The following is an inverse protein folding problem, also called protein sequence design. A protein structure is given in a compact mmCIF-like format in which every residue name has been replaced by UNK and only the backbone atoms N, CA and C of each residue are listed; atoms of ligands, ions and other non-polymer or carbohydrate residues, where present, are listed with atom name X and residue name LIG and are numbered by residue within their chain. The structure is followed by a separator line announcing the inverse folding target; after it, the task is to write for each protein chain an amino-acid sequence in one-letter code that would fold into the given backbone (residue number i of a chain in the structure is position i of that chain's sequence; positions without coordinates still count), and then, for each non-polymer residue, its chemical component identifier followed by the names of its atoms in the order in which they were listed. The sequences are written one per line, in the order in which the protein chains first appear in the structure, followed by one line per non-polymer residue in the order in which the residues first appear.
data_IF_028344953447
#
_entry.id   IF_028344953447
#
_cell.length_a   1.000
_cell.length_b   1.000
_cell.length_c   1.000
_cell.angle_alpha   90.00
_cell.angle_beta   90.00
_cell.angle_gamma   90.00
#
_symmetry.space_group_name_H-M   'P 1'
#
loop_
_entity.id
_entity.type
_entity.pdbx_description
1 polymer ?
#
# COMPACT_ATOMS: atom_id res chain seq x y z
N UNK A 1 -19.71 1.92 9.37
CA UNK A 1 -18.21 1.73 9.12
C UNK A 1 -17.23 1.95 10.41
N UNK A 2 -16.52 3.03 10.79
CA UNK A 2 -16.18 3.00 11.68
C UNK A 2 -16.63 2.52 13.18
N UNK A 3 -18.02 2.46 13.66
CA UNK A 3 -18.35 1.46 14.36
C UNK A 3 -18.58 -0.22 13.79
N UNK A 4 -18.51 -0.17 13.04
CA UNK A 4 -18.43 -1.89 12.51
C UNK A 4 -16.72 -2.15 12.59
N UNK A 5 -15.94 -1.59 12.82
CA UNK A 5 -14.46 -1.92 13.01
C UNK A 5 -14.08 -1.98 14.12
N UNK A 6 -15.24 -1.04 15.34
CA UNK A 6 -15.25 -1.17 16.83
C UNK A 6 -15.75 -2.41 17.09
N UNK A 7 -17.24 -2.40 16.81
CA UNK A 7 -17.92 -3.90 16.72
C UNK A 7 -16.59 -5.11 16.72
N UNK A 8 -16.13 -5.27 15.47
CA UNK A 8 -15.57 -6.45 15.56
C UNK A 8 -13.99 -6.15 16.25
N UNK A 9 -13.50 -5.32 17.18
CA UNK A 9 -12.68 -5.15 17.32
C UNK A 9 -13.21 -5.74 19.12
N UNK A 10 -14.02 -5.01 19.61
CA UNK A 10 -14.92 -5.41 21.22
C UNK A 10 -15.03 -6.67 21.44
N UNK A 11 -15.76 -7.30 19.81
CA UNK A 11 -16.17 -8.61 20.30
C UNK A 11 -15.13 -10.05 19.87
N UNK A 12 -14.27 -9.32 19.07
CA UNK A 12 -13.30 -10.75 18.22
C UNK A 12 -11.67 -10.29 19.29
N UNK A 13 -11.63 -8.98 19.61
CA UNK A 13 -10.29 -8.68 19.56
C UNK A 13 -9.97 -8.66 21.25
N UNK A 14 -10.80 -7.55 21.60
CA UNK A 14 -10.87 -7.10 23.15
C UNK A 14 -11.73 -7.84 24.33
N UNK A 15 -12.85 -9.11 23.56
CA UNK A 15 -13.32 -9.73 24.57
C UNK A 15 -12.49 -10.23 25.46
N UNK A 16 -13.13 -10.62 26.68
CA UNK A 16 -12.35 -11.53 27.69
C UNK A 16 -11.24 -12.48 27.43
N UNK A 17 -11.87 -13.38 26.66
CA UNK A 17 -11.19 -14.45 26.11
C UNK A 17 -10.28 -13.88 24.30
N UNK A 18 -10.43 -12.87 24.19
CA UNK A 18 -9.45 -12.22 23.28
C UNK A 18 -8.03 -12.22 23.23
N UNK A 19 -7.36 -11.54 22.20
CA UNK A 19 -5.73 -11.63 22.11
C UNK A 19 -5.24 -10.20 22.68
N UNK A 20 -6.29 -9.18 22.84
CA UNK A 20 -6.19 -7.71 23.59
C UNK A 20 -7.36 -7.53 24.90
N UNK A 21 -7.28 -8.58 25.75
CA UNK A 21 -9.01 -7.97 26.73
C UNK A 21 -8.52 -6.79 27.32
N UNK A 22 -10.00 -6.12 27.24
CA UNK A 22 -9.75 -4.71 28.24
C UNK A 22 -9.10 -3.28 27.19
N UNK A 23 -8.69 -3.82 25.66
CA UNK A 23 -7.97 -2.54 24.70
C UNK A 23 -10.02 -1.72 24.52
N UNK A 24 -9.41 -0.71 23.78
CA UNK A 24 -10.48 -0.08 22.84
C UNK A 24 -9.70 0.24 21.51
N UNK A 25 -10.90 0.20 20.64
CA UNK A 25 -9.94 1.35 19.42
C UNK A 25 -10.50 2.44 19.14
N UNK A 26 -10.36 3.56 18.40
CA UNK A 26 -10.40 4.57 18.01
C UNK A 26 -10.27 4.49 16.62
N UNK A 27 -10.85 3.74 15.67
CA UNK A 27 -10.93 3.61 14.33
C UNK A 27 -11.01 4.78 13.51
N UNK A 28 -10.67 5.51 12.17
CA UNK A 28 -11.03 6.16 11.16
C UNK A 28 -10.34 5.30 9.88
N UNK A 29 -11.62 5.63 8.63
CA UNK A 29 -11.55 4.82 7.73
C UNK A 29 -10.69 5.55 7.03
N UNK A 30 -9.62 4.83 6.01
CA UNK A 30 -8.86 5.39 4.82
C UNK A 30 -9.41 4.91 3.70
N UNK A 31 -9.28 4.93 2.31
CA UNK A 31 -9.24 4.43 1.18
C UNK A 31 -8.26 3.07 1.31
N UNK A 32 -7.34 2.90 1.85
CA UNK A 32 -6.52 1.95 1.61
C UNK A 32 -7.14 0.93 2.65
N UNK A 33 -7.63 0.85 3.81
CA UNK A 33 -8.27 0.05 4.46
C UNK A 33 -8.48 0.69 6.10
N UNK A 34 -7.90 0.84 7.04
CA UNK A 34 -7.86 1.84 8.00
C UNK A 34 -7.19 1.99 9.17
N UNK A 35 -7.33 2.48 9.94
CA UNK A 35 -6.41 3.24 11.36
C UNK A 35 -6.89 3.44 12.71
N UNK A 36 -5.99 3.68 13.75
CA UNK A 36 -6.65 3.91 14.84
C UNK A 36 -5.70 4.13 15.89
N UNK A 37 -6.40 4.72 17.09
CA UNK A 37 -5.99 4.57 18.25
C UNK A 37 -6.11 3.46 19.23
N UNK A 38 -5.61 2.15 19.37
CA UNK A 38 -5.36 1.34 20.37
C UNK A 38 -5.30 1.98 21.96
N UNK A 39 -6.57 2.10 22.72
CA UNK A 39 -5.88 2.11 24.37
C UNK A 39 -6.08 1.42 25.29
N UNK A 40 -5.74 1.20 26.46
CA UNK A 40 -5.55 0.26 27.36
C UNK A 40 -4.18 -0.34 28.23
N UNK A 41 -4.40 -1.22 29.30
CA UNK A 41 -3.07 -2.14 29.80
C UNK A 41 -2.19 -2.74 28.97
N UNK A 42 -2.87 -3.30 28.30
CA UNK A 42 -2.02 -3.97 27.65
C UNK A 42 -1.24 -4.15 25.81
N UNK A 43 -0.69 -2.35 25.72
CA UNK A 43 -0.72 -2.05 24.47
C UNK A 43 0.26 -3.05 23.82
N UNK A 44 1.06 -2.53 24.22
CA UNK A 44 2.59 -2.99 24.06
C UNK A 44 2.52 -4.61 23.68
N UNK A 45 1.67 -5.10 23.88
CA UNK A 45 1.01 -6.97 23.43
C UNK A 45 0.76 -6.82 21.97
N UNK A 46 0.06 -5.54 21.55
CA UNK A 46 -0.42 -5.80 20.13
C UNK A 46 0.60 -5.97 19.02
N UNK A 47 1.74 -5.79 19.04
CA UNK A 47 2.99 -6.48 18.13
C UNK A 47 2.27 -8.35 18.06
N UNK A 48 2.42 -8.46 19.07
CA UNK A 48 1.84 -10.09 19.20
C UNK A 48 0.60 -10.60 18.50
N UNK A 49 -0.40 -9.72 18.50
CA UNK A 49 -1.69 -9.99 18.36
C UNK A 49 -2.10 -10.03 16.81
N UNK A 50 -0.96 -9.41 15.75
CA UNK A 50 -1.46 -8.96 14.49
C UNK A 50 -1.79 -9.57 13.88
N UNK A 51 -1.34 -11.21 13.63
CA UNK A 51 -2.25 -12.21 13.23
C UNK A 51 -4.00 -12.84 13.36
N UNK A 52 -3.63 -12.79 14.41
CA UNK A 52 -5.54 -12.29 15.00
C UNK A 52 -6.15 -11.29 14.71
N UNK A 53 -5.24 -10.28 15.03
CA UNK A 53 -6.32 -9.10 14.21
C UNK A 53 -6.27 -9.15 12.59
N UNK A 54 -5.07 -9.41 11.84
CA UNK A 54 -5.91 -10.14 10.33
C UNK A 54 -6.62 -11.20 10.08
N UNK A 55 -6.62 -12.28 10.97
CA UNK A 55 -7.58 -13.04 10.80
C UNK A 55 -9.01 -12.64 11.35
N UNK A 56 -9.16 -11.70 12.09
CA UNK A 56 -10.37 -10.74 12.98
C UNK A 56 -11.00 -9.96 11.46
N UNK A 57 -10.32 -9.19 10.91
CA UNK A 57 -11.08 -8.50 10.06
C UNK A 57 -10.30 -9.19 8.22
N UNK A 58 -10.33 -10.53 8.44
CA UNK A 58 -10.15 -11.03 7.33
C UNK A 58 -9.28 -10.54 5.87
N UNK A 59 -8.18 -10.33 6.56
CA UNK A 59 -6.82 -9.57 6.26
C UNK A 59 -5.83 -10.69 5.39
N UNK A 60 -5.28 -10.33 3.85
CA UNK A 60 -4.00 -11.13 3.67
C UNK A 60 -3.21 -10.66 4.98
N UNK A 61 -2.27 -11.52 5.20
CA UNK A 61 -0.57 -11.72 5.94
C UNK A 61 -0.09 -10.42 5.20
N UNK A 62 0.74 -10.06 6.58
CA UNK A 62 1.33 -8.69 6.50
C UNK A 62 0.71 -7.16 6.16
N UNK A 63 -0.58 -7.09 6.86
CA UNK A 63 -1.20 -6.17 6.22
C UNK A 63 -1.49 -5.42 6.92
N UNK A 64 -1.29 -5.25 8.07
CA UNK A 64 -0.95 -4.66 9.79
C UNK A 64 -0.27 -4.17 10.19
N UNK A 65 0.28 -2.80 10.19
CA UNK A 65 1.38 -2.00 10.70
C UNK A 65 1.19 -1.57 12.47
N UNK A 66 2.26 -1.48 12.83
CA UNK A 66 1.68 -1.14 14.26
C UNK A 66 3.10 -0.03 14.99
N UNK A 67 2.38 1.15 15.51
CA UNK A 67 3.35 1.90 15.63
C UNK A 67 3.27 2.10 17.01
N UNK A 68 4.47 2.12 18.09
CA UNK A 68 4.47 2.42 19.40
C UNK A 68 4.42 3.88 19.58
N UNK A 69 3.57 5.07 20.14
CA UNK A 69 3.49 5.97 20.10
C UNK A 69 4.49 6.35 21.96
N UNK A 70 5.71 7.89 21.69
CA UNK A 70 6.81 7.75 22.90
C UNK A 70 6.01 7.23 24.26
N UNK A 71 4.97 7.23 25.20
CA UNK A 71 4.12 7.05 25.54
C UNK A 71 3.46 5.36 25.78
N UNK A 72 4.24 4.44 26.43
CA UNK A 72 4.14 2.84 26.54
C UNK A 72 2.43 2.24 26.38
N UNK A 73 1.64 3.41 26.79
CA UNK A 73 -0.09 2.88 26.60
C UNK A 73 -0.54 2.88 25.35
N UNK A 74 -0.15 4.12 24.43
CA UNK A 74 -0.81 4.36 23.07
C UNK A 74 -0.07 3.68 22.27
N UNK A 75 -0.61 2.65 21.85
CA UNK A 75 -0.61 2.27 20.20
C UNK A 75 -1.43 2.56 18.95
N UNK A 76 -0.61 2.87 17.73
CA UNK A 76 -1.69 3.28 16.65
C UNK A 76 -0.99 2.25 15.54
N UNK A 77 -2.48 1.74 15.30
CA UNK A 77 -2.51 0.62 13.76
C UNK A 77 -3.09 1.40 12.82
N UNK A 78 -2.70 0.60 11.81
CA UNK A 78 -2.83 1.03 10.13
C UNK A 78 -2.79 -0.46 10.06
N UNK A 79 -3.73 -0.74 9.05
CA UNK A 79 -4.43 -1.82 8.69
C UNK A 79 -5.10 -1.46 7.48
N UNK A 80 -4.32 -2.45 6.78
CA UNK A 80 -4.50 -2.10 4.93
C UNK A 80 -5.13 -2.98 4.74
N UNK A 81 -6.15 -2.84 3.22
CA UNK A 81 -6.20 -4.15 2.47
C UNK A 81 -5.27 -5.14 1.39
N UNK A 82 -4.42 -4.64 1.32
CA UNK A 82 -3.32 -5.49 0.92
C UNK A 82 -1.74 -5.62 1.87
N UNK A 83 -1.11 -6.65 1.21
CA UNK A 83 -0.07 -6.54 2.13
C UNK A 83 1.14 -5.47 1.52
N UNK A 84 1.00 -5.38 0.47
CA UNK A 84 2.02 -3.73 -0.77
C UNK A 84 1.76 -2.26 -0.34
N UNK A 85 0.97 -2.00 0.80
CA UNK A 85 0.23 -0.71 1.24
C UNK A 85 1.42 -0.72 3.02
N UNK A 86 0.95 -1.87 3.19
CA UNK A 86 1.83 -2.30 5.04
C UNK A 86 3.45 -2.15 4.06
N UNK A 87 3.94 -2.90 3.91
CA UNK A 87 5.05 -2.51 3.53
C UNK A 87 5.66 -1.49 2.59
N UNK A 88 4.81 -0.60 2.05
CA UNK A 88 5.18 0.63 1.83
C UNK A 88 5.06 1.92 2.83
N UNK A 89 4.17 1.72 3.22
CA UNK A 89 3.79 2.54 5.20
C UNK A 89 5.30 1.69 5.62
N UNK A 90 6.12 1.02 6.28
CA UNK A 90 6.90 0.43 6.59
C UNK A 90 8.23 1.25 6.37
N UNK A 91 8.54 1.45 4.78
CA UNK A 91 9.66 1.86 4.52
C UNK A 91 9.37 3.62 4.15
N UNK A 92 8.27 3.83 4.24
CA UNK A 92 7.59 5.61 4.11
C UNK A 92 6.10 5.63 5.05
N UNK A 93 6.53 5.86 6.24
CA UNK A 93 5.64 6.45 7.50
C UNK A 93 4.57 7.59 6.88
N UNK A 94 3.35 6.63 6.99
CA UNK A 94 2.10 8.05 6.63
C UNK A 94 1.69 8.80 8.14
N UNK A 95 1.81 9.87 8.07
CA UNK A 95 1.66 10.91 9.12
C UNK A 95 0.22 10.06 10.26
N UNK A 96 0.06 10.08 11.13
CA UNK A 96 -0.43 9.49 11.98
C UNK A 96 -2.13 9.96 12.64
N UNK A 97 -2.35 11.41 11.38
CA UNK A 97 -3.93 11.62 11.53
C UNK A 97 -4.62 11.18 10.81
N UNK A 98 -3.89 10.60 9.35
CA UNK A 98 -4.85 10.10 8.43
C UNK A 98 -5.51 10.92 7.68
N UNK A 99 -5.18 12.22 7.82
CA UNK A 99 -5.65 13.35 6.60
C UNK A 99 -5.34 13.32 5.70
N UNK A 100 -4.83 13.15 5.30
CA UNK A 100 -4.57 12.80 3.67
C UNK A 100 -4.72 11.63 2.50
N UNK A 101 -6.20 11.24 3.23
CA UNK A 101 -6.92 10.09 2.75
C UNK A 101 -8.55 9.99 3.12
N UNK A 102 -9.16 11.36 4.35
CA UNK A 102 -10.46 11.14 4.28
C UNK A 102 -11.46 11.25 3.57
N UNK A 103 -11.14 11.46 1.67
CA UNK A 103 -12.10 11.98 0.84
C UNK A 103 -12.00 11.07 -0.29
N UNK A 104 -11.69 9.55 0.12
CA UNK A 104 -11.71 8.76 -1.21
C UNK A 104 -12.64 7.21 -0.25
N UNK A 105 -14.00 7.42 -0.62
CA UNK A 105 -15.12 6.18 -0.89
C UNK A 105 -14.42 5.08 -1.94
N UNK A 106 -14.36 4.18 -1.81
CA UNK A 106 -14.57 2.98 -3.10
C UNK A 106 -15.32 1.79 -2.90
N UNK A 107 -16.39 2.02 -4.15
CA UNK A 107 -17.21 1.25 -4.53
C UNK A 107 -16.93 -0.36 -5.18
N UNK A 108 -15.89 -0.59 -5.79
CA UNK A 108 -15.61 -1.88 -6.08
C UNK A 108 -14.55 -2.51 -6.39
N UNK A 109 -14.73 -4.12 -6.31
CA UNK A 109 -13.37 -4.81 -6.11
C UNK A 109 -12.60 -5.22 -7.21
N UNK A 110 -12.88 -4.26 -8.33
CA UNK A 110 -12.35 -4.33 -9.41
C UNK A 110 -11.15 -2.83 -9.51
N UNK A 111 -10.26 -3.42 -10.83
CA UNK A 111 -9.38 -1.75 -10.43
C UNK A 111 -9.79 -1.00 -10.87
N UNK A 112 -10.23 0.34 -10.28
CA UNK A 112 -10.46 1.43 -10.34
C UNK A 112 -10.02 2.57 -11.63
N UNK A 113 -11.02 3.44 -12.21
CA UNK A 113 -10.51 4.57 -13.34
C UNK A 113 -9.21 5.46 -12.61
N UNK A 114 -9.79 5.85 -10.67
CA UNK A 114 -8.74 6.23 -10.26
C UNK A 114 -7.23 5.76 -9.83
N UNK A 115 -7.09 4.24 -9.77
CA UNK A 115 -6.31 3.32 -9.28
C UNK A 115 -5.41 3.60 -10.91
N UNK A 116 -5.76 3.25 -12.01
CA UNK A 116 -4.86 3.57 -13.19
C UNK A 116 -4.68 4.61 -13.41
N UNK A 117 -5.21 5.83 -13.19
CA UNK A 117 -4.94 7.31 -13.14
C UNK A 117 -3.68 8.08 -12.05
N UNK A 118 -3.32 6.97 -10.96
CA UNK A 118 -2.50 7.03 -9.56
C UNK A 118 -1.39 6.29 -10.36
N UNK A 119 -1.40 5.24 -10.81
CA UNK A 119 -0.27 4.63 -11.48
C UNK A 119 0.41 5.13 -12.39
N UNK A 120 -1.03 5.85 -13.53
CA UNK A 120 0.06 6.29 -14.54
C UNK A 120 0.88 7.67 -13.90
N UNK A 121 0.50 8.32 -12.85
CA UNK A 121 0.62 10.16 -12.17
C UNK A 121 2.35 9.19 -11.88
N UNK A 122 2.01 8.39 -11.12
CA UNK A 122 3.74 7.75 -10.28
C UNK A 122 4.33 7.14 -11.40
N UNK A 123 4.06 6.62 -12.55
CA UNK A 123 4.76 6.34 -13.69
C UNK A 123 5.63 8.20 -14.28
N UNK A 124 4.89 8.31 -14.62
CA UNK A 124 5.28 9.55 -14.87
C UNK A 124 6.10 10.72 -14.31
N UNK A 125 5.88 10.29 -13.05
CA UNK A 125 7.00 10.94 -11.98
C UNK A 125 8.36 10.40 -12.00
N UNK A 126 8.59 9.18 -11.54
CA UNK A 126 9.18 8.57 -11.85
C UNK A 126 10.14 8.19 -13.08
N UNK A 127 9.43 8.16 -14.39
CA UNK A 127 10.00 8.50 -15.92
C UNK A 127 10.75 9.94 -15.74
N UNK A 128 10.37 10.36 -15.30
CA UNK A 128 11.20 12.13 -15.24
C UNK A 128 12.47 11.95 -14.43
N UNK A 129 12.43 11.11 -13.66
CA UNK A 129 13.57 10.92 -12.39
C UNK A 129 14.71 9.95 -13.18
N UNK A 130 14.03 9.11 -13.81
CA UNK A 130 15.13 8.33 -14.37
C UNK A 130 15.37 8.51 -15.61
N UNK A 131 14.69 9.48 -16.50
CA UNK A 131 15.51 10.30 -17.60
C UNK A 131 16.79 11.33 -17.08
N UNK A 132 16.12 11.94 -16.00
CA UNK A 132 17.30 13.05 -15.47
C UNK A 132 18.65 12.04 -14.98
N UNK A 133 18.32 10.97 -14.36
CA UNK A 133 19.77 10.51 -14.12
C UNK A 133 19.99 10.37 -15.42
N UNK A 134 19.81 9.50 -15.82
CA UNK A 134 20.27 8.92 -17.21
C UNK A 134 21.02 9.79 -18.19
N UNK A 135 20.34 11.54 -18.29
CA UNK A 135 21.35 12.66 -18.86
C UNK A 135 22.13 13.03 -17.95
N UNK A 136 22.24 12.91 -16.98
CA UNK A 136 23.34 12.82 -16.31
C UNK A 136 23.29 14.48 -15.41
N UNK A 137 21.43 14.68 -14.92
CA UNK A 137 21.69 15.71 -14.42
C UNK A 137 21.29 15.41 -13.10
N UNK A 138 21.50 15.96 -12.32
CA UNK A 138 21.48 16.39 -10.51
C UNK A 138 20.28 15.93 -10.72
N UNK A 139 20.16 14.41 -9.40
CA UNK A 139 19.14 14.06 -9.19
C UNK A 139 19.13 14.02 -7.00
N UNK A 140 17.62 14.47 -6.89
CA UNK A 140 17.91 13.94 -5.43
C UNK A 140 17.33 12.54 -5.28
N UNK A 141 18.33 11.80 -4.80
CA UNK A 141 18.30 9.97 -4.92
C UNK A 141 17.37 9.33 -3.66
N UNK A 142 16.88 10.42 -2.66
CA UNK A 142 15.77 9.96 -1.81
C UNK A 142 14.37 10.26 -2.41
N UNK A 143 14.34 11.50 -3.22
CA UNK A 143 13.01 11.93 -4.65
C UNK A 143 12.38 10.09 -5.37
N UNK A 144 13.65 9.53 -6.04
CA UNK A 144 13.85 8.92 -7.26
C UNK A 144 13.47 7.98 -6.42
N UNK A 145 13.96 7.40 -5.08
CA UNK A 145 13.91 6.56 -3.92
C UNK A 145 12.42 5.95 -3.87
N UNK A 146 12.04 7.02 -3.49
CA UNK A 146 10.21 7.38 -3.27
C UNK A 146 9.17 7.34 -4.35
N UNK A 147 9.74 8.03 -5.51
CA UNK A 147 9.13 7.77 -6.54
C UNK A 147 8.94 6.10 -7.26
N UNK A 148 10.06 5.67 -7.28
CA UNK A 148 10.07 4.17 -7.71
C UNK A 148 9.67 3.39 -6.67
N UNK A 149 8.99 3.98 -5.64
CA UNK A 149 8.82 3.03 -4.19
C UNK A 149 7.06 3.18 -4.11
N UNK A 150 6.60 4.10 -4.75
CA UNK A 150 5.37 4.39 -4.88
C UNK A 150 4.74 3.67 -6.00
N UNK A 151 5.64 3.61 -6.97
CA UNK A 151 5.37 2.97 -8.39
C UNK A 151 5.29 1.49 -8.35
N UNK A 152 6.26 1.01 -7.53
CA UNK A 152 6.51 -0.53 -7.20
C UNK A 152 5.04 -1.09 -6.26
N UNK A 153 4.29 0.07 -5.52
CA UNK A 153 3.28 -0.15 -4.80
C UNK A 153 2.42 -0.81 -4.79
N UNK A 154 2.10 0.79 -6.36
CA UNK A 154 0.87 0.34 -7.55
C UNK A 154 1.24 -0.26 -8.23
N UNK A 155 1.87 -1.03 -8.67
CA UNK A 155 2.05 -1.76 -10.00
C UNK A 155 1.71 -3.57 -8.99
N UNK A 156 2.35 -3.45 -8.37
CA UNK A 156 2.00 -4.76 -7.23
C UNK A 156 0.13 -4.71 -6.87
N UNK A 157 -0.41 -3.55 -5.81
CA UNK A 157 -1.37 -3.58 -5.39
C UNK A 157 -2.64 -3.79 -6.99
N UNK A 158 -2.52 -3.28 -7.89
CA UNK A 158 -2.95 -3.19 -9.23
C UNK A 158 -2.97 -5.15 -9.30
N UNK A 159 -1.81 -5.51 -9.95
CA UNK A 159 -1.61 -7.01 -9.84
C UNK A 159 -2.41 -7.94 -8.95
N UNK A 160 -3.11 -7.83 -7.97
CA UNK A 160 -3.91 -8.45 -7.18
C UNK A 160 -5.50 -8.17 -8.06
N UNK A 161 -5.88 -7.40 -9.31
CA UNK A 161 -6.80 -7.07 -9.10
C UNK A 161 -7.26 -6.84 -10.51
N UNK A 162 -5.85 -7.10 -11.84
CA UNK A 162 -5.61 -6.79 -13.10
C UNK A 162 -4.74 -7.68 -13.38
N UNK A 163 -4.83 -8.08 -14.96
CA UNK A 163 -3.57 -8.98 -15.62
C UNK A 163 -2.55 -8.33 -15.53
N UNK A 164 -1.19 -9.38 -15.44
CA UNK A 164 0.12 -8.75 -15.97
C UNK A 164 0.27 -7.80 -17.48
N UNK A 165 -0.47 -8.40 -17.84
CA UNK A 165 -0.42 -7.65 -19.20
C UNK A 165 -1.13 -6.16 -19.53
N UNK A 166 -2.17 -5.79 -18.83
CA UNK A 166 -2.82 -5.00 -18.60
C UNK A 166 -1.66 -3.73 -17.93
N UNK A 167 -1.23 -4.01 -16.92
CA UNK A 167 -0.13 -3.46 -16.31
C UNK A 167 0.94 -2.49 -17.10
N UNK A 168 1.23 -3.88 -17.66
CA UNK A 168 2.58 -3.78 -18.76
C UNK A 168 2.18 -2.47 -19.75
N UNK A 169 0.89 -2.78 -20.70
CA UNK A 169 0.32 -1.98 -21.77
C UNK A 169 0.25 -0.64 -20.88
N UNK A 170 -0.57 -0.47 -19.71
CA UNK A 170 -0.19 0.56 -18.97
C UNK A 170 1.32 1.50 -18.88
N UNK A 171 2.18 0.95 -18.33
CA UNK A 171 3.37 1.28 -18.38
C UNK A 171 4.18 1.65 -19.57
N UNK A 172 4.01 0.83 -20.56
CA UNK A 172 4.52 1.11 -21.78
C UNK A 172 3.95 2.49 -22.10
N UNK A 173 2.71 2.30 -22.20
CA UNK A 173 1.99 4.04 -22.67
C UNK A 173 2.52 5.01 -21.97
N UNK A 174 2.85 4.90 -21.00
CA UNK A 174 3.75 6.26 -20.01
C UNK A 174 5.08 6.25 -20.62
N UNK A 175 5.73 4.86 -21.45
CA UNK A 175 6.56 5.22 -21.65
C UNK A 175 7.73 4.77 -20.80
N UNK A 176 7.40 3.92 -19.95
CA UNK A 176 8.65 3.36 -18.69
C UNK A 176 9.75 2.09 -19.91
N UNK A 177 10.94 2.10 -19.77
CA UNK A 177 11.25 0.71 -20.02
C UNK A 177 11.68 0.11 -19.53
N UNK A 178 11.74 -1.19 -19.78
CA UNK A 178 12.19 -2.61 -19.10
C UNK A 178 13.45 -2.19 -18.46
N UNK A 179 13.97 -1.79 -19.07
CA UNK A 179 15.82 -1.29 -18.01
C UNK A 179 15.28 -0.24 -16.41
N UNK A 180 14.77 0.73 -16.71
CA UNK A 180 14.03 1.34 -15.82
C UNK A 180 13.40 0.96 -14.59
N UNK A 181 12.60 -0.44 -14.66
CA UNK A 181 12.32 -1.01 -13.48
C UNK A 181 13.03 -2.50 -13.04
N UNK A 182 13.08 -2.72 -11.80
CA UNK A 182 13.58 -3.74 -11.06
C UNK A 182 13.14 -5.32 -10.98
N UNK A 183 13.84 -6.37 -11.71
CA UNK A 183 13.79 -6.95 -11.92
C UNK A 183 12.51 -7.87 -12.13
N UNK A 184 12.29 -8.25 -10.37
CA UNK A 184 11.21 -9.08 -9.88
C UNK A 184 9.95 -7.80 -10.45
N UNK A 185 9.80 -6.56 -10.57
CA UNK A 185 8.43 -6.04 -11.24
C UNK A 185 8.79 -6.09 -12.38
N UNK A 186 9.90 -6.31 -13.44
CA UNK A 186 9.65 -6.76 -14.92
C UNK A 186 8.89 -7.85 -14.69
N UNK A 187 9.43 -8.76 -14.40
CA UNK A 187 9.23 -10.45 -14.05
C UNK A 187 7.60 -10.37 -13.93
N UNK A 188 7.08 -9.60 -12.96
CA UNK A 188 5.38 -9.69 -12.53
C UNK A 188 4.47 -9.42 -13.14
N UNK A 189 5.05 -8.50 -14.44
CA UNK A 189 4.38 -7.42 -15.43
C UNK A 189 4.71 -8.37 -16.82
N UNK A 190 5.14 -9.61 -16.81
CA UNK A 190 5.87 -10.12 -17.71
C UNK A 190 6.56 -9.25 -19.03
N UNK A 191 7.18 -8.04 -18.53
CA UNK A 191 7.82 -7.47 -19.70
C UNK A 191 8.95 -7.67 -20.99
N UNK A 192 8.70 -7.80 -21.71
CA UNK A 192 9.72 -8.35 -22.97
C UNK A 192 10.99 -7.93 -22.32
N UNK A 193 11.99 -9.10 -22.65
CA UNK A 193 13.37 -8.63 -22.23
C UNK A 193 13.58 -8.49 -23.74
N UNK A 194 14.81 -7.55 -23.74
CA UNK A 194 15.28 -7.44 -25.21
C UNK A 194 15.66 -7.90 -26.57
N UNK A 195 14.42 -8.71 -26.68
CA UNK A 195 14.32 -9.79 -27.95
C UNK A 195 13.09 -10.36 -28.31
N UNK A 196 11.80 -9.43 -28.22
CA UNK A 196 10.64 -9.91 -28.93
C UNK A 196 10.57 -8.65 -29.89
N UNK A 197 10.42 -8.61 -30.90
CA UNK A 197 10.35 -7.94 -32.26
C UNK A 197 9.11 -7.21 -31.69
N UNK A 198 9.43 -5.76 -31.90
CA UNK A 198 8.14 -4.93 -31.76
C UNK A 198 6.89 -5.06 -32.63
N UNK A 199 5.79 -5.65 -31.75
CA UNK A 199 4.35 -5.39 -32.21
C UNK A 199 4.31 -4.24 -33.13
N UNK A 200 4.22 -4.15 -34.44
CA UNK A 200 3.77 -2.97 -35.32
C UNK A 200 2.69 -2.20 -34.99
N UNK A 201 2.85 -0.85 -34.86
CA UNK A 201 1.56 0.26 -35.02
C UNK A 201 1.08 0.33 -35.77
N UNK A 202 -0.70 -0.34 -35.88
CA UNK A 202 -1.51 0.07 -36.65
C UNK A 202 -1.72 1.93 -37.12
N UNK A 203 -1.04 2.47 -38.49
CA UNK A 203 -1.47 3.18 -39.16
C UNK A 203 -3.30 3.57 -38.87
#
# INVERSE_FOLDING_TARGET
MCDDLRAVWDYAIAAEDGPLPGTSLDPLVTPQGWCGHIHGRHSSKVMAAVRQIEEAYELPRNSVVIRTLDDDQDVFIWVYTTPSGADYHLKWPHPLDGTEFVDIHRESAGTTLLDLVKVTAWARAYKESWHDMRSKRPVDVDRFARRLGRLRAGIVDLLARTSPQQVRELLVRVGIDRDSLPHDLAEAIDYPLDRDPTIPIPR
#
